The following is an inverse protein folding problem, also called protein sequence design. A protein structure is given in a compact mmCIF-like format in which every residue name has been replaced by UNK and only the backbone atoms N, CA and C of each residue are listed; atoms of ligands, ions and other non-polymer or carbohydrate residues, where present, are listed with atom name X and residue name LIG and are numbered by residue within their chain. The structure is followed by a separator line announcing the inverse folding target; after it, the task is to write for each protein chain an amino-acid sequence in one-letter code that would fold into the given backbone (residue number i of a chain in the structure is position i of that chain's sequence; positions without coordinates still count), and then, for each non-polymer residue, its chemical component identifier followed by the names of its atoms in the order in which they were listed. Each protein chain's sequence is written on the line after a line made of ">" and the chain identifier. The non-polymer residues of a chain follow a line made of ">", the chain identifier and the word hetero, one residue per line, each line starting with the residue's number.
data_IF_874508092716
#
_entry.id   IF_874508092716
#
_cell.length_a   1.000
_cell.length_b   1.000
_cell.length_c   1.000
_cell.angle_alpha   90.00
_cell.angle_beta   90.00
_cell.angle_gamma   90.00
#
_symmetry.space_group_name_H-M   'P 1'
#
loop_
_entity.id
_entity.type
_entity.pdbx_description
1 polymer ?
#
# COMPACT_ATOMS: atom_id res chain seq x y z
N UNK A 1 -10.05 3.17 -27.30
CA UNK A 1 -9.83 3.94 -25.63
C UNK A 1 -9.26 5.68 -25.94
N UNK A 2 -10.14 6.69 -26.10
CA UNK A 2 -9.30 7.61 -26.29
C UNK A 2 -8.37 8.37 -25.12
N UNK A 3 -7.63 8.46 -25.75
CA UNK A 3 -6.49 9.24 -24.93
C UNK A 3 -6.53 10.02 -23.76
N UNK A 4 -7.88 10.98 -24.10
CA UNK A 4 -8.44 11.67 -22.68
C UNK A 4 -8.81 10.86 -21.70
N UNK A 5 -9.52 9.74 -21.61
CA UNK A 5 -10.37 9.21 -20.65
C UNK A 5 -8.42 8.21 -20.15
N UNK A 6 -7.54 7.60 -20.84
CA UNK A 6 -6.49 7.37 -20.24
C UNK A 6 -5.75 8.20 -19.29
N UNK A 7 -5.53 9.35 -19.51
CA UNK A 7 -5.10 10.36 -18.68
C UNK A 7 -5.83 10.87 -17.32
N UNK A 8 -7.43 10.67 -17.69
CA UNK A 8 -8.35 10.99 -16.13
C UNK A 8 -7.86 9.88 -15.82
N UNK A 9 -8.37 8.74 -15.84
CA UNK A 9 -7.92 7.56 -15.41
C UNK A 9 -6.71 7.36 -14.21
N UNK A 10 -5.55 7.59 -15.11
CA UNK A 10 -4.24 7.64 -14.52
C UNK A 10 -4.22 8.85 -13.36
N UNK A 11 -4.52 10.11 -13.68
CA UNK A 11 -5.07 10.87 -12.94
C UNK A 11 -5.38 10.74 -11.02
N UNK A 12 -6.26 10.13 -11.44
CA UNK A 12 -7.51 9.65 -10.15
C UNK A 12 -6.55 8.67 -9.35
N UNK A 13 -6.03 7.62 -10.51
CA UNK A 13 -4.83 6.68 -9.59
C UNK A 13 -3.71 7.05 -9.28
N UNK A 14 -3.30 8.13 -9.72
CA UNK A 14 -2.41 9.30 -8.78
C UNK A 14 -2.17 9.39 -7.46
N UNK A 15 -3.52 10.15 -7.66
CA UNK A 15 -4.27 10.75 -5.98
C UNK A 15 -4.21 9.86 -5.39
N UNK A 16 -4.90 8.50 -5.37
CA UNK A 16 -4.87 7.24 -4.52
C UNK A 16 -3.25 6.90 -4.39
N UNK A 17 -3.13 6.93 -5.27
CA UNK A 17 -1.35 6.50 -4.71
C UNK A 17 -0.66 7.92 -3.92
N UNK A 18 -0.90 8.32 -3.96
CA UNK A 18 -0.05 9.62 -2.89
C UNK A 18 -1.21 9.85 -1.93
N UNK A 19 -2.30 9.33 -1.79
CA UNK A 19 -2.92 9.27 -0.55
C UNK A 19 -2.85 7.91 0.29
N UNK A 20 -2.29 6.89 -0.04
CA UNK A 20 -1.73 5.99 0.45
C UNK A 20 -0.13 6.35 1.13
N UNK A 21 0.62 6.74 0.11
CA UNK A 21 1.72 7.04 0.26
C UNK A 21 2.07 8.10 1.48
N UNK A 22 0.70 8.61 1.35
CA UNK A 22 0.76 9.93 3.14
C UNK A 22 0.45 8.73 4.31
N UNK A 23 -0.74 7.72 4.14
CA UNK A 23 -1.08 7.23 4.67
C UNK A 23 -0.11 6.17 5.59
N UNK A 24 0.81 5.95 5.13
CA UNK A 24 2.10 5.38 5.27
C UNK A 24 2.59 5.85 6.76
N UNK A 25 2.82 7.50 6.60
CA UNK A 25 3.33 8.25 7.76
C UNK A 25 2.52 7.43 8.97
N UNK A 26 1.45 6.92 8.77
CA UNK A 26 1.01 6.75 10.23
C UNK A 26 1.73 5.60 10.92
N UNK A 27 2.04 4.21 10.39
CA UNK A 27 2.53 3.23 10.41
C UNK A 27 4.55 3.71 11.33
N UNK A 28 4.87 4.57 10.29
CA UNK A 28 6.13 5.20 10.70
C UNK A 28 6.15 5.94 11.94
N UNK A 29 5.29 6.74 12.35
CA UNK A 29 4.66 7.38 13.37
C UNK A 29 4.79 6.54 15.02
N UNK A 30 4.38 4.94 14.31
CA UNK A 30 3.66 4.27 15.66
C UNK A 30 5.27 3.49 15.48
N UNK A 31 6.15 3.09 14.52
CA UNK A 31 7.45 2.20 14.75
C UNK A 31 8.27 3.77 15.59
N UNK A 32 8.46 4.81 15.02
CA UNK A 32 8.98 5.81 16.15
C UNK A 32 8.81 6.19 17.52
N UNK A 33 7.41 6.13 18.10
CA UNK A 33 6.76 5.27 19.36
C UNK A 33 7.58 4.82 20.10
N UNK A 34 7.54 3.82 19.32
CA UNK A 34 7.65 2.40 20.13
C UNK A 34 9.04 1.80 19.88
N UNK A 35 9.68 2.56 19.23
CA UNK A 35 11.66 2.86 19.60
C UNK A 35 12.23 1.87 18.17
N UNK A 36 10.87 1.32 17.55
CA UNK A 36 11.60 -0.05 16.52
C UNK A 36 11.75 0.45 15.35
N UNK A 37 12.60 0.98 15.50
CA UNK A 37 13.42 2.09 14.50
C UNK A 37 14.04 0.99 12.76
N UNK A 38 13.94 -0.40 13.53
CA UNK A 38 14.82 -1.32 12.09
C UNK A 38 14.28 -1.18 10.89
N UNK A 39 12.75 -1.01 10.58
CA UNK A 39 11.68 -1.50 9.69
C UNK A 39 11.31 0.16 9.49
N UNK A 40 11.81 1.36 9.40
CA UNK A 40 11.62 2.41 9.65
C UNK A 40 12.46 2.91 8.46
N UNK A 41 13.37 2.39 7.54
CA UNK A 41 14.03 2.50 6.58
C UNK A 41 13.38 1.92 5.11
N UNK A 42 12.43 0.91 5.24
CA UNK A 42 11.80 0.01 4.75
C UNK A 42 10.45 1.21 4.08
N UNK A 43 9.51 1.52 5.27
CA UNK A 43 8.68 2.08 4.86
C UNK A 43 9.09 3.28 4.27
N UNK A 44 9.72 4.40 4.72
CA UNK A 44 10.21 5.22 4.05
C UNK A 44 10.33 4.98 2.41
N UNK A 45 11.04 4.11 1.98
CA UNK A 45 11.65 3.40 0.54
C UNK A 45 9.81 3.29 -0.13
N UNK A 46 9.42 2.22 0.74
CA UNK A 46 8.02 2.07 -0.03
C UNK A 46 6.79 3.39 0.00
N UNK A 47 6.90 4.40 0.75
CA UNK A 47 5.98 5.65 0.85
C UNK A 47 6.99 6.58 -0.51
N UNK A 48 8.13 6.32 -0.54
CA UNK A 48 8.76 7.37 -1.51
C UNK A 48 8.32 6.74 -3.26
N UNK A 49 8.70 5.45 -3.19
CA UNK A 49 8.09 5.19 -4.31
C UNK A 49 6.94 4.68 -4.73
N UNK A 50 6.06 5.46 -3.94
CA UNK A 50 4.41 5.36 -4.09
C UNK A 50 4.07 6.25 -4.64
N UNK A 51 5.05 7.48 -3.76
CA UNK A 51 4.69 8.79 -3.92
C UNK A 51 4.69 9.35 -5.31
N UNK A 52 6.24 9.03 -5.81
CA UNK A 52 7.18 9.25 -6.55
C UNK A 52 6.00 8.75 -7.84
N UNK A 53 5.60 7.42 -8.04
CA UNK A 53 4.67 6.72 -8.79
C UNK A 53 3.70 8.10 -9.54
N UNK A 54 2.70 7.83 -8.01
CA UNK A 54 1.15 8.82 -7.50
C UNK A 54 1.67 10.18 -8.25
N UNK A 55 2.59 10.89 -8.29
CA UNK A 55 3.14 12.47 -9.34
C UNK A 55 3.39 12.03 -10.43
N UNK A 56 3.59 10.64 -10.88
CA UNK A 56 4.05 10.81 -12.67
C UNK A 56 2.82 10.29 -12.71
N UNK A 57 2.03 10.07 -12.69
CA UNK A 57 0.39 9.68 -13.14
C UNK A 57 -0.14 11.30 -13.02
N UNK A 58 0.05 11.96 -11.91
CA UNK A 58 -1.03 13.12 -11.21
C UNK A 58 -0.49 14.45 -12.27
N UNK A 59 0.87 14.32 -12.63
CA UNK A 59 1.30 15.89 -13.38
C UNK A 59 1.56 15.67 -15.01
N UNK A 60 1.18 14.77 -15.88
CA UNK A 60 0.80 14.90 -16.97
C UNK A 60 -0.61 14.55 -17.29
N UNK A 61 -1.36 14.20 -15.89
CA UNK A 61 -2.84 13.89 -16.19
C UNK A 61 -4.18 15.03 -16.02
N UNK A 62 -3.47 16.35 -15.84
CA UNK A 62 -4.65 17.10 -15.43
C UNK A 62 -5.94 17.53 -16.40
N UNK A 63 -7.21 16.53 -15.93
CA UNK A 63 -8.30 16.34 -17.42
C UNK A 63 -8.95 18.04 -17.25
N UNK A 64 -8.94 18.67 -18.13
CA UNK A 64 -9.71 19.96 -18.67
C UNK A 64 -11.50 19.63 -18.23
N UNK A 65 -11.64 18.46 -18.72
CA UNK A 65 -12.94 17.95 -18.52
C UNK A 65 -13.52 16.44 -18.33
N UNK A 66 -13.85 16.39 -17.12
CA UNK A 66 -14.21 14.47 -16.66
C UNK A 66 -15.06 14.16 -17.14
N UNK A 67 -15.37 13.69 -18.23
CA UNK A 67 -16.42 13.19 -18.76
C UNK A 67 -16.10 11.79 -19.15
N UNK A 68 -16.57 10.63 -18.10
CA UNK A 68 -16.50 9.65 -17.64
C UNK A 68 -17.75 8.74 -17.82
N UNK A 69 -17.65 7.64 -19.32
CA UNK A 69 -18.72 6.98 -19.49
C UNK A 69 -19.13 5.45 -18.51
N UNK A 70 -19.94 5.27 -18.24
CA UNK A 70 -20.07 3.77 -17.20
C UNK A 70 -19.01 3.15 -17.38
N UNK A 71 -18.89 2.40 -18.86
CA UNK A 71 -17.67 1.57 -18.90
C UNK A 71 -16.08 2.40 -18.55
N UNK A 72 -15.93 3.31 -18.32
CA UNK A 72 -14.45 3.74 -17.84
C UNK A 72 -14.62 4.20 -16.29
N UNK A 73 -16.12 3.77 -15.41
CA UNK A 73 -15.70 3.98 -14.19
C UNK A 73 -15.60 2.61 -14.01
N UNK A 74 -16.44 1.50 -14.12
CA UNK A 74 -15.49 0.16 -14.07
C UNK A 74 -14.25 0.18 -14.05
N UNK A 75 -13.69 0.22 -15.48
CA UNK A 75 -12.23 0.17 -15.50
C UNK A 75 -11.31 0.78 -14.88
N UNK A 76 -11.76 2.28 -14.17
CA UNK A 76 -11.17 3.30 -13.02
C UNK A 76 -11.53 2.53 -11.46
N UNK A 77 -12.59 1.95 -11.16
CA UNK A 77 -12.62 1.00 -9.91
C UNK A 77 -11.78 0.09 -10.18
N UNK A 78 -11.40 -0.68 -11.01
CA UNK A 78 -10.90 -2.16 -10.79
C UNK A 78 -9.40 -1.97 -10.99
N UNK A 79 -9.05 -0.97 -11.89
CA UNK A 79 -7.46 -1.04 -11.94
C UNK A 79 -7.02 0.09 -10.78
N UNK A 80 -7.87 1.12 -9.82
CA UNK A 80 -7.54 1.58 -8.76
C UNK A 80 -7.14 0.63 -7.76
N UNK A 81 -8.40 -0.60 -7.45
CA UNK A 81 -8.10 -1.75 -6.36
C UNK A 81 -7.17 -2.13 -6.88
N UNK A 82 -6.64 -2.84 -8.17
CA UNK A 82 -5.50 -3.70 -8.45
C UNK A 82 -3.94 -2.68 -8.01
N UNK A 83 -4.21 -1.37 -8.72
CA UNK A 83 -2.70 -0.78 -8.40
C UNK A 83 -2.39 0.03 -7.18
N UNK A 84 -3.78 0.14 -6.49
CA UNK A 84 -2.96 0.22 -4.83
C UNK A 84 -2.80 -0.92 -4.32
N UNK A 85 -3.15 -2.29 -4.07
CA UNK A 85 -2.59 -3.13 -3.64
C UNK A 85 -1.50 -3.54 -4.35
N UNK A 86 -0.87 -3.83 -5.59
CA UNK A 86 0.34 -3.18 -5.88
C UNK A 86 1.10 -2.52 -4.72
N UNK A 87 1.54 -1.26 -4.81
CA UNK A 87 2.37 -0.94 -4.06
C UNK A 87 1.85 -0.95 -2.64
N UNK A 88 0.64 -1.10 -2.06
CA UNK A 88 0.57 -1.16 -0.82
C UNK A 88 1.46 -2.78 0.12
N UNK A 89 1.45 -3.38 -1.26
CA UNK A 89 2.45 -4.93 -0.68
C UNK A 89 3.60 -4.07 -0.69
N UNK A 90 4.42 -3.20 -1.15
CA UNK A 90 5.91 -2.44 -0.77
C UNK A 90 6.74 -2.38 0.66
N UNK A 91 5.94 -2.30 1.69
CA UNK A 91 6.32 -2.60 2.77
C UNK A 91 6.23 -3.57 3.33
N UNK A 92 5.00 -4.38 3.28
CA UNK A 92 5.59 -5.94 3.22
C UNK A 92 6.47 -6.56 3.04
N UNK A 93 6.59 -6.36 1.69
CA UNK A 93 7.99 -6.91 1.20
C UNK A 93 8.93 -6.56 1.59
N UNK A 94 9.22 -5.60 1.77
CA UNK A 94 10.84 -5.10 3.26
C UNK A 94 10.84 -5.23 4.07
N UNK A 95 10.08 -5.39 4.65
CA UNK A 95 9.65 -5.23 6.27
C UNK A 95 9.88 -6.52 6.74
N UNK A 96 8.70 -7.92 5.97
CA UNK A 96 8.48 -9.46 6.62
C UNK A 96 9.15 -9.88 5.49
N UNK A 97 10.09 -9.97 4.38
CA UNK A 97 11.16 -10.64 3.70
C UNK A 97 10.07 -11.85 3.02
N UNK A 98 8.96 -11.34 3.04
CA UNK A 98 8.16 -12.27 1.90
C UNK A 98 8.30 -12.26 0.59
N UNK A 99 7.40 -13.28 0.35
CA UNK A 99 7.77 -13.29 -1.33
C UNK A 99 6.45 -11.95 -2.05
N UNK A 100 6.97 -11.73 -2.97
CA UNK A 100 6.28 -10.58 -3.32
C UNK A 100 4.56 -11.07 -4.00
N UNK A 101 4.41 -12.27 -3.90
CA UNK A 101 2.71 -12.89 -4.32
C UNK A 101 2.07 -12.72 -2.52
N UNK A 102 2.77 -13.27 -1.57
CA UNK A 102 2.13 -13.00 -0.54
C UNK A 102 2.13 -11.90 0.55
N UNK A 103 2.70 -10.86 -0.16
CA UNK A 103 2.42 -9.40 0.19
C UNK A 103 1.19 -8.81 -0.33
N UNK A 104 1.25 -9.12 -1.86
CA UNK A 104 0.58 -8.60 -2.63
C UNK A 104 -1.03 -9.68 -1.82
N UNK A 105 -1.15 -10.46 -1.22
CA UNK A 105 -2.19 -11.20 -1.05
C UNK A 105 -2.64 -10.38 0.48
N UNK A 106 -1.61 -10.02 1.31
CA UNK A 106 -1.94 -9.53 2.56
C UNK A 106 -2.30 -8.06 2.08
N UNK A 107 -1.82 -7.20 1.51
CA UNK A 107 -2.34 -6.23 0.82
C UNK A 107 -3.72 -6.03 0.46
N UNK A 108 -4.42 -7.08 -0.72
CA UNK A 108 -5.47 -7.33 -1.17
C UNK A 108 -6.69 -7.32 0.00
N UNK A 109 -6.02 -8.28 0.97
CA UNK A 109 -7.08 -8.95 2.07
C UNK A 109 -7.29 -7.66 2.85
N UNK A 110 -6.31 -6.93 3.19
CA UNK A 110 -6.69 -5.68 4.18
C UNK A 110 -7.59 -4.97 3.37
N UNK A 111 -7.53 -4.33 2.09
CA UNK A 111 -8.20 -3.27 2.06
C UNK A 111 -9.71 -4.23 1.31
N UNK A 112 -9.91 -4.84 1.04
CA UNK A 112 -10.67 -5.77 0.81
C UNK A 112 -11.66 -6.37 1.63
N UNK A 113 -10.92 -5.98 3.46
CA UNK A 113 -11.42 -5.83 4.98
C UNK A 113 -12.03 -8.01 4.94
N UNK A 114 -11.11 -8.62 4.10
CA UNK A 114 -11.48 -10.07 4.15
C UNK A 114 -11.03 -10.82 4.51
N UNK A 115 -9.85 -10.32 5.08
CA UNK A 115 -9.26 -10.82 6.85
C UNK A 115 -8.54 -12.38 6.92
N UNK A 116 -8.07 -12.16 5.46
CA UNK A 116 -7.50 -13.69 5.58
C UNK A 116 -5.96 -13.24 5.16
N UNK A 117 -5.25 -14.01 6.31
CA UNK A 117 -3.78 -13.58 6.32
C UNK A 117 -2.50 -15.29 6.09
N UNK A 118 -1.24 -14.79 5.33
CA UNK A 118 -0.79 -15.53 5.00
C UNK A 118 0.53 -15.98 5.95
N UNK A 119 0.48 -14.50 7.06
CA UNK A 119 1.98 -14.09 7.54
C UNK A 119 0.86 -15.58 8.98
N UNK A 120 2.22 -16.54 9.12
CA UNK A 120 1.91 -17.68 10.06
C UNK A 120 3.21 -16.97 11.20
N UNK A 121 2.26 -17.46 12.64
CA UNK A 121 3.23 -17.05 13.60
C UNK A 121 3.23 -15.61 14.20
N UNK A 122 2.17 -15.14 13.94
CA UNK A 122 1.88 -13.50 14.56
C UNK A 122 1.69 -13.77 16.23
N UNK A 123 0.80 -14.86 16.58
CA UNK A 123 0.77 -15.19 18.09
C UNK A 123 1.80 -15.76 18.87
N UNK A 124 3.22 -16.48 18.27
CA UNK A 124 4.32 -16.95 18.96
C UNK A 124 5.22 -15.43 19.18
N UNK A 125 4.95 -14.22 18.21
CA UNK A 125 5.86 -12.80 18.84
C UNK A 125 5.03 -12.33 19.77
N UNK A 126 3.56 -12.90 20.03
CA UNK A 126 3.26 -11.99 21.48
C UNK A 126 3.51 -12.79 22.86
N UNK A 127 3.21 -13.99 22.70
CA UNK A 127 4.14 -15.23 23.69
C UNK A 127 5.39 -14.98 23.94
N UNK A 128 6.66 -14.96 22.94
CA UNK A 128 7.70 -15.03 23.22
C UNK A 128 8.23 -13.83 24.09
N UNK A 129 6.93 -12.30 24.01
CA UNK A 129 7.36 -11.66 25.05
C UNK A 129 6.68 -11.87 26.29
N UNK A 130 6.07 -12.73 26.72
CA UNK A 130 5.25 -12.75 27.72
C UNK A 130 6.03 -13.87 28.71
N UNK A 131 6.97 -14.21 28.37
CA UNK A 131 7.73 -15.46 29.15
C UNK A 131 9.16 -14.82 30.00
N UNK A 132 8.45 -14.30 31.23
CA UNK A 132 9.94 -14.31 32.15
C UNK A 132 10.50 -15.47 32.15
N UNK A 133 11.89 -15.32 31.72
CA UNK A 133 12.77 -16.43 32.16
C UNK A 133 12.92 -17.07 33.25
N UNK A 134 12.50 -18.06 33.37
CA UNK A 134 12.64 -18.90 35.07
C UNK A 134 14.22 -18.83 34.84
N UNK A 135 14.83 -18.43 36.20
CA UNK A 135 15.88 -19.56 36.12
C UNK A 135 15.75 -20.66 37.29
N UNK A 136 16.31 -21.50 36.33
CA UNK A 136 16.12 -22.89 37.49
C UNK A 136 17.22 -23.00 38.53
#
# INVERSE_FOLDING_TARGET
>A
MALPTLRTIGFIIGIFLITLAVAMVVPMATLLIFERTGDLPSFLWASMITFVAGLALVIPGRPEHVHLRPRDMYLLTVSSWLVVCIFAALPFLLTQHISYTDSFFESMSGITATGATVLTGLDLSLIHISEPTRPY
#
